data_IF_454564400599
#
_entry.id   IF_454564400599
#
_cell.length_a   1.000
_cell.length_b   1.000
_cell.length_c   1.000
_cell.angle_alpha   90.00
_cell.angle_beta   90.00
_cell.angle_gamma   90.00
#
_symmetry.space_group_name_H-M   'P 1'
#
loop_
_entity.id
_entity.type
_entity.pdbx_description
1 polymer ?
#
# COMPACT_ATOMS: atom_id res chain seq x y z
N UNK A 1 15.19 -2.42 15.79
CA UNK A 1 14.84 -2.30 13.76
C UNK A 1 13.99 -2.94 13.24
N UNK A 2 13.51 -2.64 12.03
CA UNK A 2 12.64 -3.29 11.14
C UNK A 2 13.43 -4.23 10.45
N UNK A 3 12.71 -5.13 10.25
CA UNK A 3 13.21 -6.28 9.21
C UNK A 3 11.92 -6.38 8.42
N UNK A 4 12.71 -5.93 6.87
CA UNK A 4 12.20 -5.08 5.84
C UNK A 4 11.01 -6.39 5.36
N UNK A 5 12.08 -7.51 5.39
CA UNK A 5 11.47 -8.88 4.44
C UNK A 5 10.42 -9.30 5.02
N UNK A 6 10.54 -9.51 6.79
CA UNK A 6 9.68 -9.98 7.84
C UNK A 6 8.42 -9.23 7.81
N UNK A 7 8.69 -7.88 8.02
CA UNK A 7 7.20 -7.12 7.42
C UNK A 7 6.73 -6.76 6.46
N UNK A 8 7.46 -7.04 5.26
CA UNK A 8 6.97 -7.00 3.58
C UNK A 8 6.15 -8.63 4.02
N UNK A 9 5.74 -9.64 3.96
CA UNK A 9 5.51 -10.82 4.19
C UNK A 9 4.38 -10.54 5.03
N UNK A 10 4.69 -9.62 6.07
CA UNK A 10 3.05 -9.27 6.66
C UNK A 10 2.11 -8.27 6.04
N UNK A 11 2.41 -7.59 5.64
CA UNK A 11 1.85 -6.56 4.57
C UNK A 11 1.19 -7.85 2.69
N UNK A 12 2.29 -8.19 2.41
CA UNK A 12 1.84 -9.32 1.83
C UNK A 12 0.97 -10.15 1.36
N UNK A 13 0.59 -10.55 2.95
CA UNK A 13 -0.02 -12.00 3.59
C UNK A 13 -1.48 -11.03 4.05
N UNK A 14 -1.66 -10.18 4.52
CA UNK A 14 -2.71 -9.08 4.83
C UNK A 14 -3.34 -8.74 3.46
N UNK A 15 -2.55 -8.27 2.59
CA UNK A 15 -3.21 -7.83 1.39
C UNK A 15 -4.17 -9.32 0.50
N UNK A 16 -3.08 -10.25 0.65
CA UNK A 16 -3.55 -11.63 0.03
C UNK A 16 -4.55 -12.43 0.61
N UNK A 17 -5.14 -12.25 1.67
CA UNK A 17 -6.06 -12.51 3.11
C UNK A 17 -7.26 -11.72 2.45
N UNK A 18 -7.37 -10.57 2.60
CA UNK A 18 -7.84 -9.47 2.13
C UNK A 18 -8.61 -9.61 0.47
N UNK A 19 -7.89 -9.97 -0.38
CA UNK A 19 -8.17 -10.15 -2.05
C UNK A 19 -8.75 -11.52 -2.07
N UNK A 20 -8.21 -12.53 -1.22
CA UNK A 20 -9.37 -13.81 -1.32
C UNK A 20 -10.68 -14.03 -0.52
N UNK A 21 -11.03 -12.79 0.11
CA UNK A 21 -12.41 -12.47 0.39
C UNK A 21 -13.31 -12.26 -0.63
N UNK A 22 -14.59 -13.28 -1.06
CA UNK A 22 -15.43 -13.21 -1.42
C UNK A 22 -16.68 -11.75 -2.21
N UNK A 23 -16.60 -11.23 -1.50
CA UNK A 23 -17.56 -10.12 -1.42
C UNK A 23 -16.29 -8.62 -2.03
N UNK A 24 -15.01 -8.96 -1.58
CA UNK A 24 -14.25 -8.06 -2.09
C UNK A 24 -13.69 -8.21 -3.60
N UNK A 25 -13.72 -9.47 -3.71
CA UNK A 25 -13.32 -10.09 -5.18
C UNK A 25 -14.44 -9.70 -5.89
N UNK A 26 -15.96 -9.84 -5.38
CA UNK A 26 -17.28 -9.37 -6.32
C UNK A 26 -17.07 -7.42 -6.56
N UNK A 27 -16.69 -6.36 -5.50
CA UNK A 27 -16.91 -5.47 -5.64
C UNK A 27 -15.30 -4.94 -6.60
N UNK A 28 -14.51 -5.59 -6.51
CA UNK A 28 -13.12 -5.29 -7.17
C UNK A 28 -13.40 -5.74 -8.78
N UNK A 29 -14.33 -7.11 -9.37
CA UNK A 29 -14.58 -7.47 -10.48
C UNK A 29 -15.84 -6.47 -11.46
N UNK A 30 -16.38 -5.71 -10.62
CA UNK A 30 -17.41 -4.44 -10.79
C UNK A 30 -16.65 -3.31 -11.10
N UNK A 31 -15.84 -2.91 -10.11
CA UNK A 31 -14.96 -2.03 -10.59
C UNK A 31 -14.23 -2.21 -11.93
N UNK A 32 -13.48 -3.29 -11.78
CA UNK A 32 -12.48 -3.74 -13.54
C UNK A 32 -13.87 -3.76 -14.53
N UNK A 33 -14.76 -4.06 -14.41
CA UNK A 33 -16.24 -4.39 -16.01
C UNK A 33 -16.81 -2.97 -16.02
N UNK A 34 -16.73 -2.56 -15.15
CA UNK A 34 -17.47 -0.81 -15.54
C UNK A 34 -15.95 0.50 -16.01
N UNK A 35 -14.84 0.08 -15.53
CA UNK A 35 -13.44 0.68 -15.83
C UNK A 35 -13.52 2.15 -14.63
N UNK A 36 -14.04 1.47 -13.46
CA UNK A 36 -14.14 2.66 -12.43
C UNK A 36 -12.65 3.06 -11.87
N UNK A 37 -12.12 4.59 -12.14
CA UNK A 37 -10.79 4.58 -12.00
C UNK A 37 -10.33 5.20 -10.49
N UNK A 38 -11.84 5.57 -9.79
CA UNK A 38 -11.72 7.08 -9.14
C UNK A 38 -12.16 5.91 -7.52
N UNK A 39 -11.79 4.61 -7.22
CA UNK A 39 -11.78 3.69 -6.24
C UNK A 39 -10.78 4.09 -5.29
N UNK A 40 -9.89 4.70 -4.95
CA UNK A 40 -9.05 4.22 -3.64
C UNK A 40 -9.47 4.97 -2.64
N UNK A 41 -9.97 5.61 -2.09
CA UNK A 41 -10.83 6.02 -1.05
C UNK A 41 -11.74 5.10 -0.55
N UNK A 42 -12.92 4.15 -1.46
CA UNK A 42 -13.73 3.24 -1.27
C UNK A 42 -12.81 1.96 -0.39
N UNK A 43 -11.09 1.54 -1.41
CA UNK A 43 -10.34 0.97 -0.88
C UNK A 43 -9.55 0.93 0.15
N UNK A 44 -9.71 2.44 0.65
CA UNK A 44 -8.78 2.75 1.62
C UNK A 44 -10.19 2.42 3.06
N UNK A 45 -11.43 2.51 2.69
CA UNK A 45 -12.47 2.24 3.83
C UNK A 45 -12.53 0.02 3.76
N UNK A 46 -12.69 -0.18 3.16
CA UNK A 46 -12.74 -1.74 3.06
C UNK A 46 -11.66 -2.23 3.86
N UNK A 47 -10.26 -1.86 3.09
CA UNK A 47 -9.14 -2.45 4.34
C UNK A 47 -9.22 -2.03 5.42
N UNK A 48 -9.54 -0.82 5.96
CA UNK A 48 -9.69 -0.79 7.25
C UNK A 48 -10.39 -1.50 8.09
N UNK A 49 -11.64 -1.71 7.67
CA UNK A 49 -12.87 -2.53 8.12
C UNK A 49 -12.31 -4.10 8.09
N UNK A 50 -11.99 -4.74 6.81
CA UNK A 50 -11.46 -5.96 6.81
C UNK A 50 -10.33 -6.44 7.82
N UNK A 51 -8.98 -5.60 8.26
CA UNK A 51 -8.38 -5.40 8.87
C UNK A 51 -9.12 -4.96 10.28
N UNK A 52 -9.42 -4.54 10.87
CA UNK A 52 -10.31 -4.44 12.07
C UNK A 52 -10.92 -5.66 12.71
N UNK A 53 -11.92 -6.06 11.38
CA UNK A 53 -12.73 -7.99 11.70
C UNK A 53 -12.05 -8.53 11.78
N UNK A 54 -10.50 -8.82 11.36
CA UNK A 54 -9.44 -9.89 11.43
C UNK A 54 -9.40 -10.08 13.46
N UNK A 55 -9.55 -9.01 14.27
CA UNK A 55 -9.29 -9.22 16.03
C UNK A 55 -7.99 -8.84 15.80
N UNK A 56 -7.33 -9.07 14.96
CA UNK A 56 -5.53 -9.54 14.91
C UNK A 56 -4.78 -8.10 14.96
N UNK A 57 -5.28 -7.08 14.19
CA UNK A 57 -4.57 -6.05 14.49
C UNK A 57 -5.03 -4.31 15.31
N UNK A 58 -4.58 -3.85 15.39
CA UNK A 58 -4.96 -2.36 15.60
C UNK A 58 -4.79 -1.63 14.00
N UNK A 59 -5.91 -0.73 14.16
CA UNK A 59 -6.23 0.05 12.60
C UNK A 59 -6.57 0.72 12.73
N UNK A 60 -6.21 2.04 12.32
CA UNK A 60 -6.39 3.23 11.73
C UNK A 60 -6.33 4.15 10.48
N UNK A 61 -7.12 4.61 10.00
CA UNK A 61 -7.45 5.53 8.56
C UNK A 61 -7.20 7.07 8.81
N UNK A 62 -6.12 7.72 7.58
CA UNK A 62 -6.15 9.19 7.63
C UNK A 62 -5.32 9.76 8.96
N UNK A 63 -4.31 8.91 9.09
CA UNK A 63 -3.67 9.85 10.37
C UNK A 63 -2.98 10.77 9.98
N UNK A 64 -3.19 12.06 10.86
CA UNK A 64 -2.46 13.32 10.43
C UNK A 64 -1.29 13.00 11.04
N UNK A 65 -0.32 13.52 10.08
CA UNK A 65 1.67 13.89 10.40
C UNK A 65 1.83 14.91 10.31
N UNK A 66 2.87 15.44 10.68
CA UNK A 66 3.49 16.72 10.63
C UNK A 66 4.65 16.32 9.64
N UNK A 67 4.87 17.47 8.47
CA UNK A 67 5.75 17.38 7.89
C UNK A 67 6.83 17.50 8.05
N UNK A 68 8.06 17.07 7.43
CA UNK A 68 9.37 17.43 7.49
C UNK A 68 9.23 18.66 7.03
N UNK A 69 9.07 20.07 6.84
CA UNK A 69 9.26 21.37 6.44
C UNK A 69 10.51 21.38 5.26
N UNK A 70 11.67 21.18 5.80
CA UNK A 70 12.91 20.72 5.28
C UNK A 70 12.10 19.87 3.73
N UNK A 71 11.92 18.74 3.67
CA UNK A 71 11.09 18.24 2.62
C UNK A 71 10.13 18.18 1.70
N UNK A 72 9.03 18.59 2.56
CA UNK A 72 7.91 19.15 2.32
C UNK A 72 7.42 20.85 2.38
N UNK A 73 7.76 21.86 1.68
CA UNK A 73 7.82 23.38 1.63
C UNK A 73 6.62 23.36 1.65
N UNK A 74 5.77 24.27 2.42
CA UNK A 74 4.47 24.87 1.93
C UNK A 74 3.32 23.73 2.54
N UNK A 75 3.70 22.66 3.08
CA UNK A 75 2.53 21.67 4.20
C UNK A 75 2.44 21.56 4.81
N UNK A 76 1.67 21.77 5.91
CA UNK A 76 1.23 21.68 7.49
C UNK A 76 0.95 20.45 8.01
N UNK A 77 0.16 19.88 6.52
CA UNK A 77 -0.46 18.50 7.34
C UNK A 77 0.02 17.75 6.03
N UNK A 78 0.06 16.16 6.46
CA UNK A 78 -0.01 15.17 5.66
C UNK A 78 -0.92 14.22 6.04
N UNK A 79 -1.64 13.08 5.89
CA UNK A 79 -2.24 12.28 5.78
C UNK A 79 -1.72 11.11 5.32
N UNK A 80 -1.81 9.88 6.54
CA UNK A 80 -1.04 8.18 5.59
C UNK A 80 -2.34 7.71 6.04
N UNK A 81 -2.73 6.77 4.46
CA UNK A 81 -3.54 6.33 4.67
C UNK A 81 -4.36 5.04 5.67
N UNK A 82 -3.60 4.16 5.60
CA UNK A 82 -3.80 3.35 6.74
C UNK A 82 -2.61 3.15 7.81
N UNK A 83 -2.92 3.21 9.19
CA UNK A 83 -1.72 2.27 9.67
C UNK A 83 -2.34 1.11 10.53
N UNK A 84 -1.53 0.46 10.67
CA UNK A 84 -1.87 -1.07 11.74
C UNK A 84 -0.66 -1.44 12.55
N UNK A 85 -1.35 -2.35 13.49
CA UNK A 85 -0.17 -2.75 14.00
C UNK A 85 -0.71 -4.26 14.67
N UNK A 86 0.20 -5.37 14.56
CA UNK A 86 0.03 -6.74 15.16
C UNK A 86 -0.30 -6.85 16.49
N UNK A 87 -1.51 -7.57 17.49
CA UNK A 87 -1.63 -7.58 18.50
C UNK A 87 -0.37 -8.62 18.87
N UNK A 88 -0.18 -8.21 20.34
CA UNK A 88 1.20 -9.14 20.48
C UNK A 88 2.37 -9.10 20.15
N UNK A 89 2.73 -7.84 19.56
CA UNK A 89 3.92 -7.31 19.08
C UNK A 89 4.20 -6.16 19.50
N UNK A 90 5.76 -5.59 19.03
CA UNK A 90 5.88 -4.06 20.26
C UNK A 90 5.26 -3.62 20.28
N UNK A 91 4.73 -2.76 21.15
CA UNK A 91 4.17 -1.68 21.55
C UNK A 91 4.05 -0.16 20.77
N UNK A 92 3.13 0.49 20.48
CA UNK A 92 3.48 1.29 19.60
C UNK A 92 3.85 1.18 18.00
N UNK A 93 4.45 0.66 17.59
CA UNK A 93 4.96 0.11 16.36
C UNK A 93 4.22 -0.12 15.22
N UNK A 94 3.57 1.06 14.56
CA UNK A 94 2.56 0.41 13.18
C UNK A 94 3.73 0.37 12.01
N UNK A 95 3.10 -0.19 11.07
CA UNK A 95 3.49 -0.33 9.67
C UNK A 95 2.32 1.26 9.29
N UNK A 96 3.16 1.69 8.33
CA UNK A 96 2.67 3.00 7.37
C UNK A 96 2.31 2.52 6.30
N UNK A 97 1.10 2.92 5.75
CA UNK A 97 0.62 2.46 4.26
C UNK A 97 0.00 3.36 3.80
N UNK A 98 0.62 3.66 2.25
CA UNK A 98 0.14 4.37 1.41
C UNK A 98 -0.90 3.33 0.40
N UNK A 99 -1.90 3.88 0.16
CA UNK A 99 -2.63 3.03 -0.88
C UNK A 99 -2.42 3.89 -2.07
N UNK A 100 -2.34 3.33 -3.65
CA UNK A 100 -3.01 3.89 -4.75
C UNK A 100 -3.63 2.98 -5.70
N UNK A 101 -4.20 3.23 -6.51
CA UNK A 101 -4.96 3.08 -7.34
C UNK A 101 -4.53 3.81 -8.85
N UNK A 102 -4.37 2.91 -10.00
CA UNK A 102 -3.96 3.36 -11.49
C UNK A 102 -4.66 1.76 -12.41
N UNK A 103 -5.40 2.56 -13.62
CA UNK A 103 -5.55 1.41 -14.46
C UNK A 103 -4.22 0.89 -14.74
N UNK A 104 -3.10 1.34 -15.21
CA UNK A 104 -2.03 0.86 -15.64
C UNK A 104 -0.74 0.81 -14.45
N UNK A 105 -0.35 -0.54 -14.71
CA UNK A 105 0.38 -0.77 -13.66
C UNK A 105 1.42 0.25 -13.92
N UNK A 106 2.10 0.68 -14.99
CA UNK A 106 3.09 1.25 -15.34
C UNK A 106 3.52 2.97 -14.69
N UNK A 107 1.82 3.66 -14.92
CA UNK A 107 1.46 4.54 -14.67
C UNK A 107 1.65 4.76 -12.70
N UNK A 108 1.03 3.68 -12.27
CA UNK A 108 0.28 3.59 -10.86
C UNK A 108 2.07 3.38 -10.03
N UNK A 109 2.93 2.82 -11.03
CA UNK A 109 4.53 2.79 -10.49
C UNK A 109 5.06 4.00 -10.27
N UNK A 110 4.88 4.66 -11.22
CA UNK A 110 5.37 6.51 -11.48
C UNK A 110 4.84 7.34 -10.33
N UNK A 111 3.54 6.77 -9.96
CA UNK A 111 2.74 7.33 -8.95
C UNK A 111 3.39 7.05 -7.72
N UNK A 112 3.72 6.17 -7.42
CA UNK A 112 4.22 5.34 -5.79
C UNK A 112 5.73 5.64 -5.81
N UNK A 113 6.57 5.80 -6.85
CA UNK A 113 7.88 6.59 -7.12
C UNK A 113 7.72 8.03 -6.43
N UNK A 114 6.87 9.08 -7.32
CA UNK A 114 6.85 10.09 -6.91
C UNK A 114 6.37 10.65 -5.44
N UNK A 115 5.33 9.97 -5.15
CA UNK A 115 4.52 9.74 -3.55
C UNK A 115 5.89 9.41 -2.47
N UNK A 116 7.09 8.64 -2.90
CA UNK A 116 7.77 8.11 -1.88
C UNK A 116 8.34 9.36 -1.02
N UNK A 117 8.37 10.42 -1.41
CA UNK A 117 8.73 11.53 -0.32
C UNK A 117 7.30 11.73 0.35
N UNK A 118 6.68 11.60 0.26
CA UNK A 118 5.49 12.12 1.15
C UNK A 118 5.33 11.41 2.19
N UNK A 119 5.55 10.24 2.24
CA UNK A 119 6.07 9.26 3.58
C UNK A 119 7.71 9.54 4.47
N UNK A 120 8.63 9.51 3.77
CA UNK A 120 9.38 10.00 3.78
C UNK A 120 9.51 11.66 4.89
N UNK A 121 8.39 12.42 4.16
CA UNK A 121 8.51 13.52 4.50
C UNK A 121 7.76 13.47 5.92
N UNK A 122 7.18 12.40 6.25
CA UNK A 122 6.36 12.39 7.87
C UNK A 122 7.74 12.71 8.82
N UNK A 123 8.02 13.79 9.59
CA UNK A 123 8.16 14.12 10.74
C UNK A 123 7.80 13.43 11.83
N UNK A 124 6.85 13.50 12.68
CA UNK A 124 5.92 13.23 13.47
C UNK A 124 4.99 12.62 12.90
N UNK A 125 3.98 12.29 14.06
CA UNK A 125 2.60 12.05 14.41
C UNK A 125 2.21 11.14 15.67
N UNK A 126 1.29 10.66 16.33
CA UNK A 126 0.91 10.31 17.33
C UNK A 126 1.75 8.79 17.18
N UNK A 127 1.63 8.15 16.39
CA UNK A 127 1.92 7.07 16.35
C UNK A 127 3.46 6.54 15.88
N UNK A 128 4.38 5.90 16.70
CA UNK A 128 5.44 5.92 16.01
C UNK A 128 6.10 4.35 14.65
N UNK A 129 6.68 4.85 13.68
CA UNK A 129 6.06 3.87 12.64
C UNK A 129 7.63 2.75 12.58
N UNK A 130 7.06 1.56 12.43
CA UNK A 130 8.11 0.50 12.48
C UNK A 130 8.80 0.35 11.17
N UNK A 131 7.77 0.18 9.80
CA UNK A 131 8.03 0.30 8.51
C UNK A 131 7.31 1.14 7.61
N UNK A 132 7.35 1.52 6.31
CA UNK A 132 6.98 2.54 5.37
C UNK A 132 6.40 1.35 4.16
N UNK A 133 4.84 1.67 3.74
CA UNK A 133 4.69 0.93 2.80
C UNK A 133 3.51 1.22 1.45
N UNK A 134 4.24 1.28 0.00
CA UNK A 134 3.14 1.30 -0.62
C UNK A 134 2.83 0.20 -1.46
N UNK A 135 1.30 -0.02 -1.29
CA UNK A 135 -0.01 -0.71 -1.61
C UNK A 135 -0.68 -0.25 -2.94
N UNK A 136 -0.22 -0.38 -4.12
CA UNK A 136 -0.77 -0.21 -5.67
C UNK A 136 -1.58 -1.59 -6.06
N UNK A 137 -2.80 -0.70 -6.85
CA UNK A 137 -3.76 -1.86 -7.22
C UNK A 137 -3.98 -1.09 -8.59
N UNK A 138 -4.12 -2.33 -9.48
CA UNK A 138 -3.88 -1.99 -11.17
C UNK A 138 -5.14 -2.65 -11.76
N UNK A 139 -5.55 -2.44 -12.69
CA UNK A 139 -6.87 -2.88 -13.80
C UNK A 139 -5.97 -3.50 -15.03
N UNK A 140 -5.10 -3.08 -15.73
CA UNK A 140 -4.82 -3.41 -16.93
C UNK A 140 -3.13 -3.43 -16.88
N UNK A 141 -2.18 -4.66 -17.39
CA UNK A 141 -1.23 -4.77 -17.28
C UNK A 141 -0.73 -4.82 -18.55
N UNK A 142 0.41 -3.32 -18.75
CA UNK A 142 0.52 -2.45 -20.15
C UNK A 142 1.90 -2.77 -19.97
N UNK A 143 2.80 -3.22 -18.79
CA UNK A 143 4.24 -3.93 -19.33
C UNK A 143 4.11 -5.45 -18.96
N UNK A 144 4.04 -6.33 -20.01
CA UNK A 144 3.41 -7.99 -19.62
C UNK A 144 5.39 -8.05 -19.56
N UNK A 145 6.57 -8.20 -19.18
CA UNK A 145 7.28 -8.31 -18.63
C UNK A 145 7.63 -7.85 -17.19
N UNK A 146 7.02 -9.20 -16.22
CA UNK A 146 7.66 -9.28 -14.26
C UNK A 146 9.41 -8.79 -15.03
N UNK A 147 10.35 -9.33 -16.01
CA UNK A 147 11.30 -8.42 -15.73
C UNK A 147 11.65 -7.10 -15.92
N UNK A 148 11.04 -6.17 -17.04
CA UNK A 148 11.08 -5.16 -16.78
C UNK A 148 10.66 -4.33 -15.57
N UNK A 149 9.81 -4.73 -15.23
CA UNK A 149 9.22 -4.02 -13.83
C UNK A 149 9.94 -4.20 -12.87
N UNK A 150 11.05 -5.35 -12.37
CA UNK A 150 12.15 -5.80 -11.54
C UNK A 150 13.26 -4.91 -11.82
N UNK A 151 13.31 -4.56 -12.83
CA UNK A 151 14.68 -3.98 -13.42
C UNK A 151 14.65 -2.40 -12.93
N UNK A 152 13.64 -1.81 -13.32
CA UNK A 152 13.18 -0.91 -12.79
C UNK A 152 13.07 -0.74 -10.96
N UNK A 153 12.31 -1.05 -10.34
CA UNK A 153 12.51 -1.79 -8.99
C UNK A 153 13.71 -1.43 -8.38
N UNK A 154 14.75 -2.30 -9.16
CA UNK A 154 16.03 -3.14 -8.91
C UNK A 154 16.60 -1.39 -9.13
N UNK A 155 16.43 -0.61 -10.08
CA UNK A 155 17.04 0.70 -10.12
C UNK A 155 16.58 1.65 -8.86
N UNK A 156 15.31 1.68 -8.59
CA UNK A 156 15.04 2.57 -7.59
C UNK A 156 15.23 1.96 -6.61
N UNK A 157 16.01 1.05 -5.89
CA UNK A 157 17.01 0.28 -4.60
C UNK A 157 15.64 0.01 -3.56
N UNK A 158 14.33 -0.41 -3.97
CA UNK A 158 13.57 -0.67 -3.31
C UNK A 158 14.39 -1.90 -2.48
N UNK A 159 13.95 -2.21 -0.79
CA UNK A 159 14.53 -2.84 -0.37
C UNK A 159 13.34 -4.42 -0.31
N UNK A 160 12.09 -4.12 -0.72
CA UNK A 160 10.93 -5.32 -0.97
C UNK A 160 9.99 -5.30 -2.01
N UNK A 161 9.67 -5.79 -2.87
CA UNK A 161 8.79 -5.78 -3.52
C UNK A 161 8.25 -7.09 -4.09
N UNK A 162 6.82 -7.10 -4.33
CA UNK A 162 5.90 -8.01 -4.29
C UNK A 162 5.01 -7.90 -5.84
N UNK A 163 4.79 -8.40 -6.76
CA UNK A 163 4.04 -7.81 -7.59
C UNK A 163 3.12 -9.34 -8.01
N UNK A 164 1.85 -9.28 -8.10
CA UNK A 164 1.10 -10.70 -8.41
C UNK A 164 -0.50 -9.93 -9.23
N UNK A 165 -1.10 -10.83 -10.02
CA UNK A 165 -2.43 -10.92 -10.12
C UNK A 165 -3.53 -11.56 -9.71
N UNK A 166 -4.54 -11.06 -8.96
CA UNK A 166 -6.11 -11.94 -8.20
C UNK A 166 -6.89 -12.10 -8.90
N UNK A 167 -7.84 -13.06 -9.12
CA UNK A 167 -8.89 -13.31 -9.91
C UNK A 167 -10.42 -12.80 -8.99
N UNK A 168 -10.19 -11.67 -9.95
CA UNK A 168 -11.80 -11.34 -8.94
C UNK A 168 -13.02 -11.17 -10.23
N UNK A 169 -13.18 -12.26 -10.10
CA UNK A 169 -14.63 -12.45 -11.21
C UNK A 169 -14.41 -14.02 -12.03
N UNK A 170 -15.00 -14.29 -13.06
CA UNK A 170 -14.90 -15.54 -14.01
C UNK A 170 -13.80 -15.15 -15.32
N UNK A 171 -13.75 -14.11 -15.66
CA UNK A 171 -12.44 -13.46 -16.44
C UNK A 171 -11.98 -12.58 -16.18
N UNK A 172 -11.86 -12.04 -14.71
CA UNK A 172 -10.95 -10.52 -14.68
C UNK A 172 -10.24 -10.73 -13.38
N UNK A 173 -9.29 -10.17 -13.30
CA UNK A 173 -8.21 -10.18 -12.62
C UNK A 173 -7.65 -8.31 -12.21
N UNK A 174 -7.30 -8.49 -10.67
CA UNK A 174 -6.22 -7.43 -10.29
C UNK A 174 -5.20 -7.72 -9.74
N UNK A 175 -4.40 -6.67 -10.54
CA UNK A 175 -3.00 -6.80 -9.98
C UNK A 175 -2.90 -5.43 -8.81
N UNK A 176 -1.81 -6.36 -8.24
CA UNK A 176 -1.28 -5.96 -7.01
C UNK A 176 0.44 -5.63 -6.81
N UNK A 177 0.70 -4.31 -6.38
CA UNK A 177 2.15 -3.58 -6.33
C UNK A 177 2.54 -3.47 -5.28
N UNK A 178 3.45 -4.04 -4.29
CA UNK A 178 4.00 -3.62 -3.31
C UNK A 178 5.03 -3.67 -3.11
N UNK A 179 5.42 -2.34 -2.37
CA UNK A 179 6.89 -2.10 -2.33
C UNK A 179 7.21 -1.54 -1.03
N UNK A 180 8.56 -1.54 -0.44
CA UNK A 180 9.07 -1.06 0.42
C UNK A 180 10.14 -0.51 0.74
N UNK A 181 10.60 0.54 1.24
CA UNK A 181 12.04 0.77 1.16
C UNK A 181 11.97 1.65 2.82
N UNK A 182 13.31 0.91 3.17
CA UNK A 182 13.72 1.97 4.69
C UNK A 182 13.56 2.95 4.69
N UNK A 183 12.77 4.08 5.16
CA UNK A 183 13.26 5.67 5.79
C UNK A 183 14.51 5.31 6.53
N UNK A 184 15.63 5.94 5.47
CA UNK A 184 16.91 5.85 5.70
C UNK A 184 16.75 6.92 6.75
N UNK A 185 17.72 7.12 7.91
CA UNK A 185 17.88 8.23 8.80
C UNK A 185 18.37 9.52 7.95
#
# INVERSE_FOLDING_TARGET
>A
MPNYKKDGTDIKNLISDFMSVSHIKSKLGFIKNKEISDWEKWLQLELQYYIDSTEKYEVEREVNALPDKRKLKGRSHIFIDIIFRKFGTAIGQFYFVELKTNPYMSSLYSLMCEDYNKLRGVLSCEYNQRSSWFVGFYTITDQPNRPEVYNMIKQDAWEYFFNDEFQVGKNNKIGVLILGHPVRE
#
